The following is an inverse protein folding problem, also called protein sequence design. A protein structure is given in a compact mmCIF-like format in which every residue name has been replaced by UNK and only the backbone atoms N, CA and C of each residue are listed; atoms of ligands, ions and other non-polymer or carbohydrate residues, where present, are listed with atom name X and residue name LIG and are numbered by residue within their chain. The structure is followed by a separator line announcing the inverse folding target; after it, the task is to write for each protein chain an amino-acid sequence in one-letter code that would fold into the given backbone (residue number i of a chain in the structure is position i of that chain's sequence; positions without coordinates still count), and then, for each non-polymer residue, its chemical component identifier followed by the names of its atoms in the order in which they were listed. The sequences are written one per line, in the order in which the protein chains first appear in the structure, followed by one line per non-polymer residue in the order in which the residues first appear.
data_IF_939542619466
#
_entry.id   IF_939542619466
#
_cell.length_a   1.000
_cell.length_b   1.000
_cell.length_c   1.000
_cell.angle_alpha   90.00
_cell.angle_beta   90.00
_cell.angle_gamma   90.00
#
_symmetry.space_group_name_H-M   'P 1'
#
loop_
_entity.id
_entity.type
_entity.pdbx_description
1 polymer ?
#
# COMPACT_ATOMS: atom_id res chain seq x y z
N UNK A 1 -17.41 0.64 -2.93
CA UNK A 1 -16.75 -0.66 -2.31
C UNK A 1 -15.27 -0.45 -2.22
N UNK A 2 -15.00 -0.84 -0.87
CA UNK A 2 -13.60 -0.60 -0.14
C UNK A 2 -12.56 -1.41 -0.90
N UNK A 3 -11.36 -1.55 -1.53
CA UNK A 3 -10.66 -1.57 -2.31
C UNK A 3 -9.42 -2.62 -0.88
N UNK A 4 -8.88 -3.54 -1.48
CA UNK A 4 -7.58 -3.83 -0.92
C UNK A 4 -6.28 -3.63 -1.52
N UNK A 5 -5.58 -3.42 -0.64
CA UNK A 5 -3.84 -3.13 -1.99
C UNK A 5 -2.95 -3.99 -1.22
N UNK A 6 -1.89 -5.23 -1.85
CA UNK A 6 -0.96 -5.88 -1.06
C UNK A 6 -0.46 -5.14 -0.95
N UNK A 7 0.76 -4.79 0.12
CA UNK A 7 1.67 -4.38 0.19
C UNK A 7 3.12 -5.27 0.31
N UNK A 8 4.27 -6.00 -0.59
CA UNK A 8 4.97 -6.70 -0.32
C UNK A 8 6.11 -6.20 1.04
N UNK A 9 6.51 -7.73 0.96
CA UNK A 9 7.85 -8.36 2.07
C UNK A 9 8.56 -9.40 2.06
N UNK A 10 9.62 -8.71 0.81
CA UNK A 10 9.90 -10.77 0.40
C UNK A 10 10.18 -11.71 1.74
N UNK A 11 10.64 -10.98 2.82
CA UNK A 11 11.10 -11.70 4.19
C UNK A 11 10.47 -12.72 4.93
N UNK A 12 8.58 -12.04 4.49
CA UNK A 12 7.46 -12.73 5.22
C UNK A 12 7.38 -13.92 4.28
N UNK A 13 7.48 -14.04 3.04
CA UNK A 13 7.30 -14.81 2.01
C UNK A 13 7.93 -16.17 2.41
N UNK A 14 7.23 -17.24 2.41
CA UNK A 14 8.01 -18.35 2.84
C UNK A 14 7.97 -19.07 1.80
N UNK A 15 6.95 -19.04 0.47
CA UNK A 15 6.96 -19.61 -0.59
C UNK A 15 7.89 -19.18 -1.64
N UNK A 16 7.54 -19.26 -3.22
CA UNK A 16 8.52 -18.65 -4.12
C UNK A 16 7.99 -17.59 -4.19
N UNK A 17 8.84 -15.94 -3.88
CA UNK A 17 8.40 -15.08 -3.98
C UNK A 17 7.32 -14.47 -5.60
N UNK A 18 7.83 -15.04 -6.66
CA UNK A 18 7.24 -14.77 -7.89
C UNK A 18 6.05 -15.20 -7.88
N UNK A 19 5.92 -16.44 -7.24
CA UNK A 19 4.81 -17.51 -7.51
C UNK A 19 3.39 -16.31 -7.06
N UNK A 20 3.71 -16.11 -5.50
CA UNK A 20 3.67 -15.25 -4.47
C UNK A 20 2.84 -14.09 -5.11
N UNK A 21 3.21 -13.31 -5.67
CA UNK A 21 3.03 -12.31 -6.43
C UNK A 21 2.20 -12.56 -7.61
N UNK A 22 2.19 -13.59 -8.31
CA UNK A 22 1.15 -13.81 -9.26
C UNK A 22 0.33 -13.95 -8.77
N UNK A 23 -0.02 -14.97 -7.73
CA UNK A 23 -1.16 -15.66 -6.71
C UNK A 23 -1.92 -14.00 -6.38
N UNK A 24 -1.20 -13.25 -6.02
CA UNK A 24 -1.68 -11.48 -5.53
C UNK A 24 -2.14 -11.04 -6.88
N UNK A 25 -1.47 -10.87 -8.04
CA UNK A 25 -2.13 -10.20 -9.13
C UNK A 25 -3.61 -10.76 -9.23
N UNK A 26 -3.73 -12.12 -9.37
CA UNK A 26 -5.04 -12.72 -9.92
C UNK A 26 -5.83 -12.69 -8.77
N UNK A 27 -5.68 -12.35 -7.79
CA UNK A 27 -6.92 -12.17 -7.07
C UNK A 27 -7.82 -10.74 -7.50
N UNK A 28 -8.30 -10.03 -6.23
CA UNK A 28 -9.56 -9.38 -5.94
C UNK A 28 -8.89 -8.27 -5.11
N UNK A 29 -7.09 -8.07 -5.26
CA UNK A 29 -6.35 -7.06 -5.49
C UNK A 29 -6.47 -5.95 -6.03
N UNK A 30 -6.89 -4.66 -5.94
CA UNK A 30 -6.74 -3.55 -6.63
C UNK A 30 -5.24 -3.36 -7.41
N UNK A 31 -4.27 -3.13 -6.20
CA UNK A 31 -2.98 -3.17 -6.44
C UNK A 31 -1.87 -4.11 -5.71
N UNK A 32 -0.72 -3.92 -5.88
CA UNK A 32 0.72 -4.13 -5.02
C UNK A 32 1.36 -3.24 -5.44
N UNK A 33 1.80 -3.09 -3.84
CA UNK A 33 2.82 -1.79 -3.51
C UNK A 33 4.22 -2.97 -3.61
N UNK A 34 4.86 -2.79 -4.29
CA UNK A 34 6.41 -4.09 -4.55
C UNK A 34 7.27 -3.24 -3.61
N UNK A 35 7.22 -3.19 -2.08
CA UNK A 35 8.07 -2.85 -1.43
C UNK A 35 9.49 -3.83 -0.82
N UNK A 36 10.15 -3.42 -0.96
CA UNK A 36 11.10 -4.21 -0.99
C UNK A 36 12.31 -3.26 0.34
N UNK A 37 12.58 -3.17 1.00
CA UNK A 37 13.43 -1.89 2.07
C UNK A 37 14.74 -2.31 1.84
N UNK A 38 15.56 -3.63 1.99
CA UNK A 38 16.65 -3.99 1.57
C UNK A 38 17.33 -4.32 0.67
N UNK A 39 16.77 -3.76 -0.28
CA UNK A 39 17.65 -3.53 -1.88
C UNK A 39 18.01 -2.88 -2.23
N UNK A 40 18.83 -2.73 -2.78
CA UNK A 40 20.05 -1.45 -3.74
C UNK A 40 18.62 -1.28 -4.96
N UNK A 41 18.82 -0.20 -5.58
CA UNK A 41 18.18 -0.07 -6.71
C UNK A 41 18.80 -0.66 -7.88
N UNK A 42 19.95 -1.76 -8.14
CA UNK A 42 20.29 -2.44 -9.09
C UNK A 42 19.37 -3.55 -9.06
N UNK A 43 19.35 -4.16 -7.83
CA UNK A 43 18.49 -5.28 -6.96
C UNK A 43 17.17 -5.08 -7.27
N UNK A 44 16.46 -4.08 -6.86
CA UNK A 44 15.29 -3.88 -7.23
C UNK A 44 14.44 -3.53 -8.17
N UNK A 45 15.93 -3.13 -9.46
CA UNK A 45 15.25 -2.83 -11.05
C UNK A 45 15.21 -4.21 -11.02
N UNK A 46 16.22 -5.50 -10.70
CA UNK A 46 16.28 -6.71 -11.68
C UNK A 46 14.78 -7.40 -10.70
N UNK A 47 14.37 -7.37 -9.99
CA UNK A 47 13.12 -8.15 -8.93
C UNK A 47 12.41 -7.36 -10.02
N UNK A 48 12.19 -6.12 -10.35
CA UNK A 48 10.82 -5.03 -10.90
C UNK A 48 10.70 -6.05 -12.26
N UNK A 49 11.71 -6.18 -13.17
CA UNK A 49 11.63 -6.91 -14.65
C UNK A 49 11.06 -8.61 -14.26
N UNK A 50 11.83 -9.46 -13.27
CA UNK A 50 10.73 -10.47 -12.55
C UNK A 50 9.52 -10.69 -12.53
N UNK A 51 9.47 -9.39 -11.84
CA UNK A 51 7.93 -9.29 -11.33
C UNK A 51 6.63 -8.83 -12.39
N UNK A 52 7.13 -7.99 -13.56
CA UNK A 52 6.30 -7.81 -14.26
C UNK A 52 6.30 -8.64 -15.57
N UNK A 53 7.16 -10.26 -15.60
CA UNK A 53 6.99 -11.35 -15.92
C UNK A 53 5.72 -12.19 -15.66
N UNK A 54 5.25 -11.92 -14.27
CA UNK A 54 4.36 -12.67 -13.26
C UNK A 54 2.81 -11.64 -12.93
N UNK A 55 3.28 -10.51 -13.42
CA UNK A 55 1.81 -9.83 -12.62
C UNK A 55 1.72 -8.54 -13.80
N UNK A 56 0.14 -8.69 -13.69
CA UNK A 56 -0.70 -7.47 -14.21
C UNK A 56 0.21 -6.04 -13.86
N UNK A 57 0.90 -5.41 -15.12
CA UNK A 57 1.65 -4.29 -14.88
C UNK A 57 0.70 -3.24 -14.71
N UNK A 58 -0.51 -3.20 -14.63
CA UNK A 58 -1.93 -1.87 -14.31
C UNK A 58 -2.01 -2.28 -13.03
N UNK A 59 -1.12 -3.18 -12.03
CA UNK A 59 -1.60 -3.62 -10.66
C UNK A 59 -0.40 -2.93 -10.08
N UNK A 60 0.92 -2.72 -10.69
CA UNK A 60 1.87 -2.95 -10.14
C UNK A 60 2.27 -1.27 -9.61
N UNK A 61 2.87 -1.05 -8.78
CA UNK A 61 2.77 -0.07 -7.68
C UNK A 61 4.49 -0.10 -7.30
N UNK A 62 5.34 1.09 -8.18
CA UNK A 62 7.21 1.01 -7.61
C UNK A 62 7.10 1.61 -6.42
N UNK A 63 7.80 0.99 -5.18
CA UNK A 63 7.87 1.93 -4.26
C UNK A 63 9.23 2.01 -3.88
N UNK A 64 9.81 3.67 -3.94
CA UNK A 64 10.71 4.56 -3.34
C UNK A 64 12.29 4.37 -3.94
N UNK A 65 11.72 4.03 -5.98
CA UNK A 65 12.67 3.64 -6.48
C UNK A 65 12.05 4.59 -7.81
N UNK A 66 12.12 6.07 -7.98
CA UNK A 66 11.07 6.55 -9.19
C UNK A 66 11.94 6.10 -10.29
N UNK A 67 13.40 6.53 -10.35
CA UNK A 67 14.47 5.96 -11.82
C UNK A 67 13.84 4.41 -12.17
N UNK A 68 14.05 3.82 -11.48
CA UNK A 68 13.63 2.58 -11.95
C UNK A 68 12.13 2.32 -12.27
N UNK A 69 10.97 2.84 -11.77
CA UNK A 69 9.73 3.51 -11.93
C UNK A 69 9.61 3.77 -13.70
N UNK A 70 10.47 5.17 -14.21
CA UNK A 70 10.79 5.38 -14.87
C UNK A 70 11.12 4.23 -16.30
N UNK A 71 12.55 4.05 -16.06
CA UNK A 71 12.85 2.95 -16.65
C UNK A 71 12.44 1.80 -17.43
N UNK A 72 11.67 1.62 -16.70
CA UNK A 72 10.76 0.31 -16.53
C UNK A 72 9.30 0.81 -17.00
N UNK A 73 9.25 1.82 -17.57
CA UNK A 73 7.81 1.61 -18.04
C UNK A 73 6.64 1.90 -17.18
N UNK A 74 6.62 1.47 -15.49
CA UNK A 74 5.55 1.78 -14.50
C UNK A 74 5.26 2.93 -13.98
N UNK A 75 4.10 3.35 -14.31
CA UNK A 75 3.43 4.58 -14.07
C UNK A 75 3.14 4.92 -12.91
N UNK A 76 3.04 4.04 -11.81
CA UNK A 76 2.74 4.01 -10.36
C UNK A 76 3.56 4.06 -9.12
N UNK A 77 3.40 4.59 -8.62
CA UNK A 77 4.63 5.19 -7.88
C UNK A 77 4.13 5.13 -6.37
N UNK A 78 4.93 5.12 -5.15
CA UNK A 78 4.47 5.11 -3.72
C UNK A 78 5.88 5.49 -3.09
N UNK A 79 6.06 6.20 -1.93
CA UNK A 79 7.06 6.97 -1.51
C UNK A 79 6.63 7.07 -0.20
N UNK A 80 8.04 6.78 0.37
CA UNK A 80 7.86 7.43 1.66
C UNK A 80 8.20 8.55 1.76
N UNK A 81 7.18 9.43 3.21
CA UNK A 81 6.90 10.70 3.17
C UNK A 81 8.26 11.43 3.09
N UNK A 82 9.50 11.21 3.58
CA UNK A 82 10.58 12.01 3.47
C UNK A 82 10.93 12.33 1.68
N UNK A 83 11.23 10.98 1.00
CA UNK A 83 11.05 10.90 -0.42
C UNK A 83 10.14 11.61 -1.57
N UNK A 84 8.78 11.45 -0.69
CA UNK A 84 7.83 12.47 -1.42
C UNK A 84 7.98 13.81 -1.26
N UNK A 85 8.25 14.58 -0.48
CA UNK A 85 8.89 16.05 -0.21
C UNK A 85 10.06 16.08 -1.31
N UNK A 86 11.24 15.09 -1.32
CA UNK A 86 12.15 15.91 -2.61
C UNK A 86 12.06 15.13 -3.65
N UNK A 87 10.54 14.48 -4.28
CA UNK A 87 10.47 13.97 -5.50
C UNK A 87 10.79 15.15 -6.60
N UNK A 88 11.48 15.29 -7.90
CA UNK A 88 11.24 15.60 -9.09
C UNK A 88 10.71 14.84 -9.98
N UNK A 89 10.23 15.14 -11.48
CA UNK A 89 9.33 15.03 -12.03
C UNK A 89 8.12 13.88 -11.48
N UNK A 90 7.48 15.14 -11.23
CA UNK A 90 5.78 14.34 -10.65
C UNK A 90 5.09 14.13 -12.07
N UNK A 91 5.18 14.36 -12.78
CA UNK A 91 5.00 14.37 -14.30
C UNK A 91 4.89 12.91 -14.91
N UNK A 92 6.00 12.49 -14.28
CA UNK A 92 6.52 11.06 -14.96
C UNK A 92 5.05 9.84 -14.65
N UNK A 93 4.38 10.46 -14.08
CA UNK A 93 3.24 9.32 -13.04
C UNK A 93 1.96 9.58 -13.00
N UNK A 94 1.51 8.63 -13.28
CA UNK A 94 -0.30 8.86 -13.45
C UNK A 94 -0.69 8.44 -12.26
N UNK A 95 0.20 7.67 -11.26
CA UNK A 95 -0.66 7.60 -10.08
C UNK A 95 0.63 7.70 -8.96
N UNK A 96 0.84 8.63 -8.36
CA UNK A 96 1.54 9.53 -7.10
C UNK A 96 0.92 9.17 -5.34
N UNK A 97 1.32 7.96 -4.54
CA UNK A 97 1.14 7.81 -3.32
C UNK A 97 2.28 7.93 -2.25
N UNK A 98 1.68 8.41 -1.14
CA UNK A 98 3.03 8.65 -0.25
C UNK A 98 2.41 8.05 1.36
N UNK A 99 3.47 7.62 1.97
CA UNK A 99 2.79 6.83 3.64
C UNK A 99 2.71 8.14 4.52
N UNK A 100 1.49 8.76 5.38
CA UNK A 100 1.76 9.54 6.26
C UNK A 100 1.49 9.10 7.35
N UNK A 101 1.87 9.91 8.86
CA UNK A 101 2.10 9.31 9.93
C UNK A 101 0.85 10.42 10.88
N UNK A 102 0.54 11.71 10.29
CA UNK A 102 -0.35 12.67 10.57
C UNK A 102 -1.21 13.25 10.22
N UNK A 103 -1.82 14.02 10.64
CA UNK A 103 -3.18 15.11 9.41
C UNK A 103 -2.14 15.54 8.92
N UNK A 104 -1.17 16.66 9.40
CA UNK A 104 -0.84 17.49 8.69
C UNK A 104 0.79 16.77 7.50
N UNK A 105 1.09 15.62 7.97
CA UNK A 105 1.47 15.04 6.79
C UNK A 105 0.55 15.03 5.47
N UNK A 106 -1.08 14.77 5.87
CA UNK A 106 -2.15 13.96 4.75
C UNK A 106 -2.58 15.46 3.80
N UNK A 107 -2.26 16.42 5.01
CA UNK A 107 -2.65 17.86 4.15
C UNK A 107 -1.40 18.18 3.34
N UNK A 108 -0.22 18.22 3.89
CA UNK A 108 0.99 18.32 3.19
C UNK A 108 0.96 17.48 1.65
N UNK A 109 0.78 16.22 1.77
CA UNK A 109 0.46 15.12 0.43
C UNK A 109 -0.55 15.57 -0.09
N UNK A 110 -1.07 15.85 -0.13
CA UNK A 110 -2.86 16.53 -1.20
C UNK A 110 -2.21 18.01 -2.07
N UNK A 111 -1.79 18.76 -1.14
CA UNK A 111 -1.66 20.08 -1.76
C UNK A 111 -0.57 20.19 -2.39
N UNK A 112 0.84 19.26 -2.43
CA UNK A 112 2.04 18.61 -3.30
C UNK A 112 1.92 17.76 -3.93
N UNK A 113 0.20 17.36 -4.74
CA UNK A 113 -0.15 16.15 -5.82
C UNK A 113 0.27 15.22 -5.41
N UNK A 114 -0.20 14.45 -4.37
CA UNK A 114 -0.82 12.99 -3.98
C UNK A 114 -1.54 12.76 -4.26
N UNK A 115 -1.94 11.69 -5.14
CA UNK A 115 -3.28 11.20 -5.45
C UNK A 115 -3.68 10.20 -4.69
N UNK A 116 -3.02 9.22 -4.30
CA UNK A 116 -3.48 8.68 -2.51
C UNK A 116 -2.73 9.02 -1.36
N UNK A 117 -2.92 8.81 -0.57
CA UNK A 117 -2.17 8.19 0.75
C UNK A 117 -2.71 7.22 1.34
N UNK A 118 -1.77 6.55 2.39
CA UNK A 118 -1.84 5.69 3.11
C UNK A 118 -1.18 5.92 4.71
N UNK A 119 -2.76 5.85 5.18
CA UNK A 119 -2.45 6.44 6.71
C UNK A 119 -2.04 4.97 7.95
N UNK A 120 -0.84 5.48 8.58
CA UNK A 120 -0.84 4.47 9.70
C UNK A 120 0.36 4.59 10.41
N UNK A 121 0.73 3.64 11.51
CA UNK A 121 -0.12 2.36 11.89
C UNK A 121 -1.57 2.25 12.71
N UNK A 122 -2.61 2.05 11.34
CA UNK A 122 -3.77 2.36 12.77
C UNK A 122 -4.14 0.80 13.65
N UNK A 123 -3.85 -0.09 13.50
CA UNK A 123 -3.69 -1.20 14.92
C UNK A 123 -2.13 -1.56 14.83
N UNK A 124 -2.14 -2.49 15.87
CA UNK A 124 -0.86 -2.92 15.78
C UNK A 124 -0.26 -3.85 15.22
N UNK A 125 1.11 -4.17 14.90
CA UNK A 125 1.71 -5.07 13.84
C UNK A 125 2.93 -4.92 14.64
N UNK A 126 3.44 -6.34 14.43
CA UNK A 126 4.72 -7.75 14.60
C UNK A 126 5.73 -6.19 13.37
N UNK A 127 5.10 -5.54 12.53
CA UNK A 127 6.09 -4.96 11.46
C UNK A 127 6.46 -3.70 12.11
N UNK A 128 6.03 -2.82 12.96
CA UNK A 128 6.35 -1.86 14.05
C UNK A 128 6.35 -2.07 15.83
N UNK A 129 7.19 -3.14 15.93
CA UNK A 129 7.17 -3.77 17.41
C UNK A 129 7.55 -2.42 18.25
N UNK A 130 6.52 -2.47 19.42
CA UNK A 130 6.71 -1.26 20.53
C UNK A 130 5.90 -0.01 19.99
N UNK A 131 5.38 0.14 18.79
CA UNK A 131 4.84 1.28 18.07
C UNK A 131 3.08 1.10 18.07
N UNK A 132 2.25 1.41 19.48
CA UNK A 132 0.54 1.20 19.46
C UNK A 132 0.24 1.87 18.25
N UNK A 133 -0.84 1.43 17.98
CA UNK A 133 -1.64 1.49 16.59
C UNK A 133 -2.48 3.14 17.31
N UNK A 134 -2.27 4.23 16.29
CA UNK A 134 -3.33 5.20 16.19
C UNK A 134 -4.75 5.32 16.33
N UNK A 135 -5.05 4.19 16.25
CA UNK A 135 -6.91 3.55 16.07
C UNK A 135 -7.22 4.38 14.79
N UNK A 136 -9.04 4.05 15.04
CA UNK A 136 -9.65 4.33 13.62
C UNK A 136 -10.18 5.64 14.17
N UNK A 137 -10.02 6.28 15.16
CA UNK A 137 -10.30 7.98 15.48
C UNK A 137 -8.86 8.92 14.55
N UNK A 138 -7.77 8.26 14.48
CA UNK A 138 -6.65 9.14 13.52
C UNK A 138 -7.01 8.76 12.37
N UNK A 139 -8.12 7.49 11.74
CA UNK A 139 -7.90 7.62 10.42
C UNK A 139 -9.46 8.24 9.84
N UNK A 140 -9.94 8.47 10.99
CA UNK A 140 -11.35 9.46 10.29
C UNK A 140 -10.53 11.24 10.32
N UNK A 141 -9.44 11.07 11.19
CA UNK A 141 -8.96 12.31 11.32
C UNK A 141 -8.46 12.65 10.03
N UNK A 142 -7.90 12.19 9.67
CA UNK A 142 -7.03 11.99 7.94
C UNK A 142 -8.10 12.00 7.13
N UNK A 143 -9.00 11.68 7.19
CA UNK A 143 -10.14 11.31 6.15
C UNK A 143 -10.36 12.90 6.55
N UNK A 144 -10.77 13.41 7.08
CA UNK A 144 -11.21 14.87 7.36
C UNK A 144 -10.85 16.09 6.78
N UNK A 145 -9.03 15.90 7.04
CA UNK A 145 -8.33 16.87 6.71
C UNK A 145 -7.82 16.49 4.71
N UNK A 146 -8.42 15.81 4.05
CA UNK A 146 -8.04 15.93 2.90
C UNK A 146 -9.05 15.45 1.80
N UNK A 147 -9.26 15.42 0.67
CA UNK A 147 -10.09 15.02 0.09
C UNK A 147 -9.76 13.62 -0.99
N UNK A 148 -8.56 13.53 -1.22
CA UNK A 148 -7.96 12.76 -2.18
C UNK A 148 -8.13 11.17 -1.66
N UNK A 149 -8.21 10.28 -2.15
CA UNK A 149 -8.38 8.68 -1.35
C UNK A 149 -7.31 8.28 -0.48
N UNK A 150 -7.86 7.69 1.00
CA UNK A 150 -7.01 7.90 2.37
C UNK A 150 -7.61 5.91 1.92
N UNK A 151 -5.83 5.40 2.47
CA UNK A 151 -6.07 3.93 2.56
C UNK A 151 -5.51 3.51 4.13
N UNK A 152 -6.16 2.86 4.82
CA UNK A 152 -5.53 2.53 5.88
C UNK A 152 -4.37 1.53 6.07
N UNK A 153 -3.60 1.42 6.56
CA UNK A 153 -2.51 0.29 6.65
C UNK A 153 -2.06 0.17 8.48
N UNK A 154 -1.36 -1.29 8.48
CA UNK A 154 -0.78 -1.58 10.16
C UNK A 154 -2.20 -2.60 10.25
N UNK A 155 -1.47 -3.58 10.98
CA UNK A 155 -2.50 -4.51 11.54
C UNK A 155 -3.81 -5.15 10.99
N UNK A 156 -3.89 -4.88 9.91
CA UNK A 156 -5.35 -5.20 8.99
C UNK A 156 -5.31 -6.62 9.07
N UNK A 157 -6.57 -7.05 9.29
CA UNK A 157 -6.99 -8.84 8.79
C UNK A 157 -8.34 -8.13 8.69
N UNK A 158 -9.21 -9.63 8.79
CA UNK A 158 -10.98 -9.27 8.59
C UNK A 158 -11.08 -9.45 10.50
N UNK A 159 -10.64 -9.48 11.44
CA UNK A 159 -11.37 -9.07 12.63
C UNK A 159 -11.02 -7.40 12.16
N UNK A 160 -10.17 -7.09 12.17
CA UNK A 160 -9.93 -5.87 12.64
C UNK A 160 -10.61 -4.90 11.45
N UNK A 161 -10.90 -5.13 10.12
CA UNK A 161 -11.29 -4.70 9.18
C UNK A 161 -12.25 -4.20 9.89
N UNK A 162 -13.27 -4.66 10.57
CA UNK A 162 -14.74 -5.01 11.30
C UNK A 162 -14.99 -3.43 11.57
N UNK A 163 -13.78 -3.22 12.45
CA UNK A 163 -13.93 -1.72 13.35
C UNK A 163 -13.68 -0.28 12.08
N UNK A 164 -13.35 -0.51 10.77
CA UNK A 164 -12.91 0.14 9.69
C UNK A 164 -14.51 0.58 9.16
N UNK A 165 -15.09 -0.44 9.33
CA UNK A 165 -16.60 0.26 8.86
C UNK A 165 -16.87 1.32 9.42
N UNK A 166 -17.02 1.70 10.71
CA UNK A 166 -17.21 2.80 11.41
C UNK A 166 -16.75 3.90 10.78
N UNK A 167 -15.62 3.73 10.15
CA UNK A 167 -14.90 5.26 9.51
C UNK A 167 -16.12 5.70 9.06
N UNK A 168 -16.78 5.61 7.60
CA UNK A 168 -18.33 6.13 7.23
C UNK A 168 -17.68 7.26 6.21
N UNK A 169 -16.14 7.91 5.93
CA UNK A 169 -15.83 8.85 5.01
C UNK A 169 -15.59 8.47 3.34
N UNK A 170 -16.32 9.34 2.75
CA UNK A 170 -16.43 9.54 1.23
C UNK A 170 -15.08 8.88 0.61
N UNK A 171 -13.70 9.39 0.83
CA UNK A 171 -12.70 9.28 0.67
C UNK A 171 -11.77 7.89 1.57
N UNK A 172 -12.61 7.36 1.99
CA UNK A 172 -12.12 5.85 2.71
C UNK A 172 -12.08 5.11 1.49
N UNK A 173 -10.73 5.03 0.56
CA UNK A 173 -10.94 4.05 -0.15
C UNK A 173 -10.62 2.44 -0.11
N UNK A 174 -10.07 2.45 1.01
CA UNK A 174 -9.72 0.97 1.36
C UNK A 174 -9.00 0.68 2.49
N UNK A 175 -7.80 -0.34 2.09
CA UNK A 175 -6.79 -0.70 2.90
C UNK A 175 -5.56 -1.33 2.26
N UNK A 176 -4.67 -1.40 3.08
CA UNK A 176 -3.46 -1.71 2.62
C UNK A 176 -3.05 -2.97 3.56
N UNK A 177 -2.77 -4.40 3.11
CA UNK A 177 -2.52 -5.31 3.37
C UNK A 177 -1.04 -6.05 3.41
N UNK A 178 0.19 -6.41 4.26
CA UNK A 178 1.45 -6.57 3.76
C UNK A 178 1.13 -8.45 4.40
N UNK A 179 1.84 -8.47 6.03
CA UNK A 179 2.07 -9.42 6.12
C UNK A 179 1.14 -10.74 5.94
N UNK A 180 -0.29 -10.78 6.21
CA UNK A 180 -2.04 -11.33 6.36
C UNK A 180 -1.29 -11.41 4.60
N UNK A 181 -0.92 -11.35 4.16
CA UNK A 181 -1.46 -11.64 2.24
C UNK A 181 0.41 -12.03 1.65
N UNK A 182 1.47 -12.10 2.38
CA UNK A 182 2.36 -12.26 2.15
C UNK A 182 2.61 -13.90 2.87
N UNK A 183 2.02 -14.23 3.83
CA UNK A 183 1.95 -15.57 4.16
C UNK A 183 1.21 -16.56 4.66
N UNK A 184 -0.08 -16.39 3.84
CA UNK A 184 -1.52 -16.67 3.37
C UNK A 184 -1.13 -17.62 2.31
N UNK A 185 -1.63 -18.62 1.89
CA UNK A 185 -1.58 -19.59 1.01
C UNK A 185 -2.69 -19.36 0.10
N UNK A 186 -3.74 -19.05 1.03
CA UNK A 186 -4.99 -18.52 0.48
C UNK A 186 -5.36 -16.97 0.16
N UNK A 187 -4.72 -16.36 -0.64
CA UNK A 187 -4.78 -15.35 -0.82
C UNK A 187 -6.23 -14.68 -1.00
N UNK A 188 -6.85 -15.14 -2.46
CA UNK A 188 -7.84 -14.78 -2.07
C UNK A 188 -9.34 -14.50 -1.07
N UNK A 189 -9.21 -15.50 -0.51
CA UNK A 189 -10.09 -15.63 0.25
C UNK A 189 -10.16 -14.56 1.59
N UNK A 190 -9.27 -14.83 1.71
CA UNK A 190 -8.39 -13.32 3.06
C UNK A 190 -8.63 -11.89 2.48
N UNK A 191 -8.27 -11.61 0.95
CA UNK A 191 -9.30 -10.52 0.20
C UNK A 191 -10.52 -10.55 0.36
N UNK A 192 -11.27 -11.47 -0.54
CA UNK A 192 -12.11 -11.48 -0.05
C UNK A 192 -13.19 -11.49 1.64
N UNK A 193 -12.57 -12.02 2.41
CA UNK A 193 -12.68 -12.13 4.10
C UNK A 193 -12.53 -10.36 4.07
N UNK A 194 -11.86 -9.71 4.09
CA UNK A 194 -11.60 -8.31 4.12
C UNK A 194 -12.48 -7.31 3.64
N UNK A 195 -12.77 -7.81 2.39
CA UNK A 195 -13.64 -6.94 1.31
C UNK A 195 -14.86 -6.83 2.22
N UNK A 196 -15.68 -8.25 2.64
CA UNK A 196 -17.06 -8.18 3.15
C UNK A 196 -17.64 -7.57 4.71
N UNK A 197 -15.93 -7.42 5.57
CA UNK A 197 -15.77 -6.83 6.56
C UNK A 197 -15.93 -5.22 6.25
N UNK A 198 -15.40 -4.96 5.19
CA UNK A 198 -15.74 -3.24 4.97
C UNK A 198 -17.11 -3.09 4.25
N UNK A 199 -17.54 -3.82 4.18
CA UNK A 199 -18.70 -3.49 3.63
C UNK A 199 -19.00 -3.58 1.92
#
# INVERSE_FOLDING_TARGET
MCNVVSVTAKPLCKDDFLQKIQKISDSDTQYIILREKYFSEQEYFNLVKNVLSVCDKDKLIIHNFPETAVKLGVKKIHLPFGAFKDLKGREDFDLLGTSVHSTEDAIFAEENGADYITAGNIFETDCKKGLKGKGVNFLRNVCDSVNIPVYAIGGINADTAKELKSVNRKNFAGVCVMSLLMQSENINEEVMKIKRELG
#
